data_IF_038428933941
#
_entry.id   IF_038428933941
#
_cell.length_a   1.000
_cell.length_b   1.000
_cell.length_c   1.000
_cell.angle_alpha   90.00
_cell.angle_beta   90.00
_cell.angle_gamma   90.00
#
_symmetry.space_group_name_H-M   'P 1'
#
loop_
_entity.id
_entity.type
_entity.pdbx_description
1 polymer ?
#
# COMPACT_ATOMS: atom_id res chain seq x y z
N UNK A 1 -24.57 1.87 -24.81
CA UNK A 1 -24.82 1.23 -23.39
C UNK A 1 -23.18 0.91 -22.98
N UNK A 2 -22.19 2.09 -21.90
CA UNK A 2 -20.68 1.81 -22.45
C UNK A 2 -20.48 0.20 -21.57
N UNK A 3 -19.57 -0.11 -22.14
CA UNK A 3 -19.33 -1.94 -21.76
C UNK A 3 -19.00 -1.60 -19.83
N UNK A 4 -19.04 -2.19 -19.64
CA UNK A 4 -18.72 -2.44 -18.33
C UNK A 4 -17.75 -3.16 -18.72
N UNK A 5 -16.55 -3.10 -18.52
CA UNK A 5 -15.15 -3.58 -18.24
C UNK A 5 -15.84 -4.87 -17.52
N UNK A 6 -16.00 -6.15 -17.26
CA UNK A 6 -15.61 -7.15 -16.24
C UNK A 6 -14.21 -6.75 -15.66
N UNK A 7 -14.52 -5.93 -14.56
CA UNK A 7 -13.10 -5.98 -13.28
C UNK A 7 -13.00 -7.56 -13.16
N UNK A 8 -11.58 -8.19 -12.77
CA UNK A 8 -11.71 -9.35 -12.31
C UNK A 8 -12.12 -9.24 -10.91
N UNK A 9 -12.56 -10.67 -10.44
CA UNK A 9 -12.72 -10.63 -8.99
C UNK A 9 -11.46 -9.95 -7.88
N UNK A 10 -10.21 -10.22 -8.47
CA UNK A 10 -9.34 -9.67 -8.32
C UNK A 10 -8.72 -7.69 -8.02
N UNK A 11 -9.22 -7.32 -9.17
CA UNK A 11 -9.09 -5.90 -9.51
C UNK A 11 -10.31 -5.42 -8.60
N UNK A 12 -11.57 -5.66 -8.47
CA UNK A 12 -12.48 -5.56 -7.49
C UNK A 12 -12.35 -5.71 -6.16
N UNK A 13 -11.52 -6.64 -5.71
CA UNK A 13 -10.97 -6.65 -4.33
C UNK A 13 -9.74 -6.00 -4.04
N UNK A 14 -9.19 -5.76 -4.89
CA UNK A 14 -8.09 -4.51 -4.74
C UNK A 14 -8.50 -2.84 -4.47
N UNK A 15 -9.89 -2.36 -5.18
CA UNK A 15 -10.06 -1.51 -5.43
C UNK A 15 -11.29 -1.16 -3.91
N UNK A 16 -11.77 -2.45 -3.54
CA UNK A 16 -12.36 -2.42 -2.37
C UNK A 16 -10.93 -1.91 -0.95
N UNK A 17 -10.07 -3.03 -1.63
CA UNK A 17 -8.98 -2.92 -0.36
C UNK A 17 -8.74 -1.57 -0.12
N UNK A 18 -8.41 -1.16 -1.38
CA UNK A 18 -7.60 0.68 -1.83
C UNK A 18 -8.79 2.00 -1.01
N UNK A 19 -10.24 1.84 -1.06
CA UNK A 19 -11.49 2.42 -0.57
C UNK A 19 -10.74 2.18 0.91
N UNK A 20 -10.96 0.82 1.31
CA UNK A 20 -11.08 0.19 2.77
C UNK A 20 -9.74 1.00 3.87
N UNK A 21 -8.42 1.05 2.99
CA UNK A 21 -7.40 1.47 3.40
C UNK A 21 -7.22 2.84 3.64
N UNK A 22 -7.78 4.01 2.67
CA UNK A 22 -8.34 5.03 2.37
C UNK A 22 -8.96 5.83 3.95
N UNK A 23 -10.32 4.94 3.72
CA UNK A 23 -11.20 5.68 4.76
C UNK A 23 -10.58 5.62 6.03
N UNK A 24 -10.06 3.96 6.43
CA UNK A 24 -9.25 3.97 7.67
C UNK A 24 -7.94 4.96 8.00
N UNK A 25 -7.22 4.54 7.04
CA UNK A 25 -6.20 6.30 7.23
C UNK A 25 -7.09 7.84 7.19
N UNK A 26 -8.04 8.23 6.81
CA UNK A 26 -8.83 9.43 7.01
C UNK A 26 -9.30 9.05 8.24
N UNK A 27 -10.31 8.10 8.88
CA UNK A 27 -10.74 7.83 9.92
C UNK A 27 -9.71 8.41 11.07
N UNK A 28 -8.66 7.65 11.03
CA UNK A 28 -7.15 7.59 11.72
C UNK A 28 -7.09 9.08 11.95
N UNK A 29 -6.55 9.88 11.07
CA UNK A 29 -6.49 11.48 10.83
C UNK A 29 -7.62 12.52 11.49
N UNK A 30 -8.87 12.37 11.49
CA UNK A 30 -9.74 13.13 12.16
C UNK A 30 -9.99 12.38 13.55
N UNK A 31 -9.81 11.28 13.73
CA UNK A 31 -10.00 10.87 15.58
C UNK A 31 -8.77 10.48 16.08
N UNK A 32 -8.64 11.79 16.79
CA UNK A 32 -7.34 11.88 17.95
C UNK A 32 -6.34 11.26 17.01
N UNK A 33 -5.58 12.27 16.13
CA UNK A 33 -4.53 12.69 15.85
C UNK A 33 -3.60 13.24 17.25
N UNK A 34 -2.47 12.10 17.09
CA UNK A 34 -0.88 12.03 17.88
C UNK A 34 -1.47 10.95 18.92
N UNK A 35 -2.65 10.18 18.74
CA UNK A 35 -3.15 9.43 19.77
C UNK A 35 -2.02 8.09 19.58
N UNK A 36 -1.55 7.20 20.59
CA UNK A 36 -1.56 5.65 20.16
C UNK A 36 -2.47 4.81 19.14
N UNK A 37 -3.51 5.71 19.57
CA UNK A 37 -4.88 4.31 18.82
C UNK A 37 -4.99 4.87 17.66
N UNK A 38 -5.05 6.03 17.03
CA UNK A 38 -4.64 6.60 15.90
C UNK A 38 -3.66 6.02 15.11
N UNK A 39 -2.30 6.00 15.73
CA UNK A 39 -1.41 5.38 15.23
C UNK A 39 -1.57 3.96 14.58
N UNK A 40 -2.24 2.90 15.61
CA UNK A 40 -2.68 1.35 15.09
C UNK A 40 -3.34 1.44 13.99
N UNK A 41 -4.69 2.56 13.77
CA UNK A 41 -5.15 2.41 12.95
C UNK A 41 -4.64 3.08 11.58
N UNK A 42 -3.73 3.55 11.67
CA UNK A 42 -3.64 4.38 10.33
C UNK A 42 -2.10 3.25 10.20
N UNK A 43 -1.34 2.42 11.19
CA UNK A 43 -1.14 0.93 10.43
C UNK A 43 -1.64 0.30 10.12
N UNK A 44 -3.03 0.10 10.48
CA UNK A 44 -3.94 -1.13 10.06
C UNK A 44 -4.67 -0.41 8.36
N UNK A 45 -4.94 1.29 8.21
CA UNK A 45 -5.16 1.39 6.76
C UNK A 45 -3.74 1.29 5.72
N UNK A 46 -2.32 1.37 6.30
CA UNK A 46 -1.55 0.98 5.44
C UNK A 46 -0.95 -0.15 5.29
N UNK A 47 -1.67 -1.04 5.98
CA UNK A 47 -1.38 -2.52 5.62
C UNK A 47 -2.19 -2.81 4.47
N UNK A 48 -3.70 -2.26 4.71
CA UNK A 48 -4.68 -2.59 3.70
C UNK A 48 -4.54 -2.13 2.46
N UNK A 49 -3.96 -0.67 2.78
CA UNK A 49 -3.35 -0.52 1.05
C UNK A 49 -1.99 -0.87 0.06
N UNK A 50 -1.86 -1.48 1.41
CA UNK A 50 -0.26 -2.58 0.92
C UNK A 50 -0.65 -3.69 -0.12
N UNK A 51 -1.93 -4.00 0.70
CA UNK A 51 -2.84 -5.63 0.85
C UNK A 51 -3.01 -4.85 -1.05
N UNK A 52 -4.14 -3.54 -1.30
CA UNK A 52 -4.88 -3.08 -2.58
C UNK A 52 -3.84 -2.79 -3.63
N UNK A 53 -2.82 -2.38 -3.18
CA UNK A 53 -1.61 -2.29 -4.35
C UNK A 53 -1.27 -3.62 -5.33
N UNK A 54 -0.86 -5.08 -3.88
CA UNK A 54 -0.81 -5.94 -4.67
C UNK A 54 -2.33 -6.50 -5.57
N UNK A 55 -3.49 -6.43 -5.16
CA UNK A 55 -4.28 -6.89 -5.67
C UNK A 55 -5.07 -6.09 -7.18
N UNK A 56 -4.75 -4.29 -7.48
CA UNK A 56 -4.85 -3.65 -8.20
C UNK A 56 -4.54 -4.01 -9.96
N UNK A 57 -2.88 -4.59 -9.23
CA UNK A 57 -2.07 -4.66 -10.70
C UNK A 57 -2.17 -3.36 -11.71
N UNK A 58 -2.02 -2.45 -11.35
CA UNK A 58 -2.27 -1.14 -11.79
C UNK A 58 -0.99 -1.16 -12.98
N UNK A 59 -0.95 -0.95 -14.35
CA UNK A 59 0.02 -1.12 -14.68
C UNK A 59 0.92 0.73 -15.37
N UNK A 60 0.04 1.29 -14.10
CA UNK A 60 0.18 2.90 -13.94
C UNK A 60 1.50 2.70 -12.34
N UNK A 61 2.71 3.28 -13.33
CA UNK A 61 3.70 2.91 -12.33
C UNK A 61 3.53 4.22 -11.46
N UNK A 62 3.04 5.58 -11.68
CA UNK A 62 2.62 6.95 -10.55
C UNK A 62 1.75 6.61 -9.45
N UNK A 63 0.34 5.37 -10.03
CA UNK A 63 -0.70 5.38 -9.12
C UNK A 63 0.19 4.46 -8.03
N UNK A 64 1.16 3.44 -8.57
CA UNK A 64 1.92 2.35 -7.74
C UNK A 64 2.80 2.91 -6.53
N UNK A 65 3.52 4.08 -6.97
CA UNK A 65 4.60 4.50 -5.99
C UNK A 65 3.59 5.78 -5.53
N UNK A 66 2.26 6.46 -5.61
CA UNK A 66 1.54 7.00 -4.67
C UNK A 66 0.81 6.15 -3.40
N UNK A 67 0.41 4.96 -3.68
CA UNK A 67 0.29 3.59 -2.64
C UNK A 67 0.55 3.69 -1.92
N UNK A 68 2.02 3.73 -2.54
CA UNK A 68 4.00 2.73 -1.53
C UNK A 68 3.72 4.07 -0.85
N UNK A 69 3.71 5.29 -1.35
CA UNK A 69 4.15 6.58 -0.56
C UNK A 69 3.46 6.47 1.01
N UNK A 70 1.99 6.14 0.48
CA UNK A 70 0.84 6.62 1.12
C UNK A 70 0.99 5.26 2.30
N UNK A 71 0.81 4.60 2.09
CA UNK A 71 1.38 3.10 3.09
C UNK A 71 2.75 3.51 3.93
N UNK A 72 3.70 4.03 3.29
CA UNK A 72 4.97 4.26 4.16
C UNK A 72 4.46 5.41 5.18
N UNK A 73 3.76 6.22 4.65
CA UNK A 73 3.50 7.47 5.43
C UNK A 73 2.73 6.90 6.87
N UNK A 74 1.82 5.87 6.80
CA UNK A 74 1.16 5.73 7.72
C UNK A 74 1.70 4.33 8.33
N UNK A 75 2.98 3.70 8.24
CA UNK A 75 3.67 3.53 9.37
C UNK A 75 5.06 4.22 9.47
N UNK A 76 5.12 5.20 9.17
CA UNK A 76 5.71 6.22 9.74
C UNK A 76 5.01 6.95 10.71
N UNK A 77 4.11 7.22 10.46
CA UNK A 77 3.53 8.07 11.55
C UNK A 77 2.52 7.18 13.00
N UNK A 78 2.55 5.53 12.62
CA UNK A 78 2.55 4.69 13.91
C UNK A 78 3.97 4.90 14.48
N UNK A 79 4.95 4.73 13.99
CA UNK A 79 6.45 4.57 14.56
C UNK A 79 6.69 5.69 15.36
N UNK A 80 6.56 6.80 14.74
CA UNK A 80 6.61 8.57 15.25
C UNK A 80 5.79 8.63 16.45
N UNK A 81 4.42 8.21 16.40
CA UNK A 81 3.70 8.38 18.01
C UNK A 81 4.01 7.16 18.98
N UNK A 82 4.21 5.96 18.58
CA UNK A 82 4.88 4.83 19.85
C UNK A 82 6.56 5.75 20.18
N UNK A 83 7.48 5.95 19.28
CA UNK A 83 8.70 6.07 19.72
C UNK A 83 9.16 7.41 19.99
N UNK A 84 8.68 8.43 19.43
CA UNK A 84 8.67 9.66 19.59
C UNK A 84 10.08 9.90 18.60
N UNK A 85 10.83 9.08 18.16
CA UNK A 85 12.45 9.02 17.88
C UNK A 85 12.32 9.05 16.32
N UNK A 86 12.58 10.55 15.53
CA UNK A 86 12.61 10.91 14.37
C UNK A 86 13.55 9.91 13.36
N UNK A 87 14.52 9.56 14.32
CA UNK A 87 15.64 8.45 13.82
C UNK A 87 14.95 6.89 13.28
N UNK A 88 14.40 6.59 14.15
CA UNK A 88 13.83 5.38 14.23
C UNK A 88 12.64 5.25 13.14
N UNK A 89 11.61 6.33 13.32
CA UNK A 89 10.74 6.52 11.94
C UNK A 89 11.21 6.55 10.92
N UNK A 90 12.45 7.30 10.65
CA UNK A 90 12.64 7.36 9.15
C UNK A 90 13.51 6.25 9.18
N UNK A 91 14.79 5.51 9.43
CA UNK A 91 14.64 3.89 8.95
C UNK A 91 13.60 3.09 9.13
N UNK A 92 12.83 3.35 9.53
CA UNK A 92 11.63 2.38 9.52
C UNK A 92 11.35 2.40 8.31
N UNK A 93 10.75 3.95 8.04
CA UNK A 93 9.78 4.53 6.81
C UNK A 93 10.87 3.71 5.44
N UNK A 94 12.17 3.81 5.46
CA UNK A 94 13.05 3.99 4.46
C UNK A 94 13.43 2.22 4.31
N UNK A 95 13.04 1.26 5.29
CA UNK A 95 12.68 -0.61 5.42
C UNK A 95 11.59 -0.64 4.90
N UNK A 96 10.42 -0.24 5.08
CA UNK A 96 9.60 -0.39 4.50
C UNK A 96 9.01 0.40 2.90
N UNK A 97 9.85 1.11 2.98
CA UNK A 97 9.76 1.63 1.43
C UNK A 97 10.11 0.71 0.29
N UNK A 98 11.60 0.36 1.00
CA UNK A 98 12.41 -0.79 0.06
C UNK A 98 11.72 -1.88 0.12
N UNK A 99 11.69 -2.56 1.25
CA UNK A 99 10.38 -3.90 1.28
C UNK A 99 9.22 -3.67 0.52
N UNK A 100 8.53 -2.70 0.19
CA UNK A 100 7.23 -2.77 -0.63
C UNK A 100 7.81 -2.47 -2.02
N UNK A 101 9.04 -1.76 -2.58
CA UNK A 101 9.46 -1.61 -3.76
C UNK A 101 10.35 -2.85 -4.34
N UNK A 102 10.78 -3.84 -3.41
CA UNK A 102 11.13 -5.06 -3.53
C UNK A 102 10.38 -5.98 -3.98
N UNK A 103 9.39 -6.10 -2.64
CA UNK A 103 8.06 -7.37 -3.02
C UNK A 103 7.46 -6.92 -4.46
N UNK A 104 7.26 -5.63 -4.94
CA UNK A 104 6.46 -5.25 -6.44
C UNK A 104 7.18 -5.30 -7.27
N UNK A 105 8.78 -4.98 -7.42
CA UNK A 105 9.78 -5.54 -8.11
C UNK A 105 9.99 -6.90 -7.99
N UNK A 106 10.18 -7.70 -7.78
CA UNK A 106 10.27 -9.14 -7.61
C UNK A 106 9.05 -9.73 -8.45
N UNK A 107 7.85 -8.79 -8.40
CA UNK A 107 6.50 -9.24 -8.60
C UNK A 107 6.52 -9.04 -10.33
N UNK A 108 7.12 -7.85 -10.75
CA UNK A 108 7.67 -7.38 -11.92
C UNK A 108 8.67 -8.39 -13.14
N UNK A 109 9.60 -9.09 -12.03
CA UNK A 109 10.50 -10.05 -12.84
C UNK A 109 9.45 -11.33 -12.98
N UNK A 110 8.84 -11.66 -11.55
CA UNK A 110 8.87 -13.13 -12.25
C UNK A 110 7.35 -13.19 -13.21
N UNK A 111 7.08 -12.29 -13.30
CA UNK A 111 5.97 -12.29 -15.01
C UNK A 111 6.16 -11.99 -15.84
N UNK A 112 7.83 -11.20 -16.01
CA UNK A 112 8.86 -11.15 -17.15
C UNK A 112 8.73 -12.47 -17.28
N UNK A 113 9.59 -13.35 -16.40
CA UNK A 113 9.96 -14.40 -16.86
C UNK A 113 9.08 -15.31 -16.97
N UNK A 114 7.78 -15.30 -17.14
CA UNK A 114 6.57 -16.11 -16.91
C UNK A 114 6.36 -15.59 -18.70
N UNK A 115 6.49 -14.82 -19.38
CA UNK A 115 6.13 -14.60 -20.38
C UNK A 115 6.87 -15.02 -21.63
N UNK A 116 8.07 -15.40 -21.34
CA UNK A 116 9.27 -16.17 -22.00
C UNK A 116 8.83 -17.38 -22.11
N UNK A 117 8.31 -18.45 -21.01
CA UNK A 117 8.15 -19.99 -21.34
C UNK A 117 7.32 -20.18 -22.49
N UNK A 118 6.52 -18.99 -23.19
CA UNK A 118 5.65 -19.33 -24.12
C UNK A 118 6.11 -19.21 -25.29
N UNK A 119 8.01 -19.43 -25.35
CA UNK A 119 8.57 -19.12 -26.38
C UNK A 119 9.46 -20.10 -26.68
N UNK A 120 8.92 -21.40 -25.86
CA UNK A 120 9.07 -22.45 -26.36
C UNK A 120 8.38 -23.75 -27.32
#
# INVERSE_FOLDING_TARGET
MKKLRQLTFLQSFGVLALLLGLLIEIYALFNGLGTRLSGDDMFGGAMVLALATAFIHSKNLPVNLGLIALSTLGFAYFTFIHTQAWLWTIILAVLVAAFMVYFFGLRGEVRHNQSEWFHF
#
